data_IF_846588858162
#
_entry.id   IF_846588858162
#
_cell.length_a   1.000
_cell.length_b   1.000
_cell.length_c   1.000
_cell.angle_alpha   90.00
_cell.angle_beta   90.00
_cell.angle_gamma   90.00
#
_symmetry.space_group_name_H-M   'P 1'
#
loop_
_entity.id
_entity.type
_entity.pdbx_description
1 polymer ?
#
# COMPACT_ATOMS: atom_id res chain seq x y z
N UNK A 1 -37.87 33.32 -69.06
CA UNK A 1 -37.73 34.88 -68.28
C UNK A 1 -38.17 34.58 -66.85
N UNK A 2 -37.63 34.07 -66.41
CA UNK A 2 -38.00 34.23 -64.76
C UNK A 2 -38.03 32.95 -63.80
N UNK A 3 -37.47 32.40 -63.33
CA UNK A 3 -37.50 31.95 -62.09
C UNK A 3 -39.13 31.53 -61.43
N UNK A 4 -39.47 30.60 -60.46
CA UNK A 4 -39.36 30.23 -59.28
C UNK A 4 -40.59 29.04 -58.56
N UNK A 5 -40.38 27.89 -58.35
CA UNK A 5 -40.78 26.84 -57.18
C UNK A 5 -41.92 26.03 -57.54
N UNK A 6 -42.10 24.96 -57.53
CA UNK A 6 -42.32 24.66 -56.30
C UNK A 6 -41.76 22.98 -56.03
N UNK A 7 -41.24 22.62 -54.99
CA UNK A 7 -41.12 21.21 -54.59
C UNK A 7 -41.09 20.08 -55.44
N UNK A 8 -40.19 19.41 -55.29
CA UNK A 8 -40.25 17.21 -54.89
C UNK A 8 -39.05 17.41 -54.88
N UNK A 9 -39.01 16.42 -53.85
CA UNK A 9 -38.25 15.39 -52.92
C UNK A 9 -36.47 15.74 -53.02
N UNK A 10 -36.54 15.12 -50.94
CA UNK A 10 -36.07 14.40 -50.54
C UNK A 10 -35.97 14.68 -49.47
N UNK A 11 -36.83 13.79 -48.77
CA UNK A 11 -36.96 13.22 -47.68
C UNK A 11 -35.86 12.69 -47.05
N UNK A 12 -34.79 12.87 -46.08
CA UNK A 12 -34.01 12.74 -46.16
C UNK A 12 -34.32 12.24 -44.61
N UNK A 13 -35.00 11.23 -44.56
CA UNK A 13 -34.78 9.47 -43.36
C UNK A 13 -33.42 9.86 -42.87
N UNK A 14 -32.76 10.53 -42.04
CA UNK A 14 -32.08 10.03 -40.95
C UNK A 14 -32.78 9.48 -40.37
N UNK A 15 -32.75 7.94 -40.41
CA UNK A 15 -33.07 6.91 -39.00
C UNK A 15 -31.83 6.76 -38.29
N UNK A 16 -31.89 7.71 -37.70
CA UNK A 16 -30.87 7.24 -36.33
C UNK A 16 -31.20 5.98 -35.84
N UNK A 17 -30.68 4.71 -36.05
CA UNK A 17 -30.53 3.44 -35.45
C UNK A 17 -30.33 3.69 -34.17
N UNK A 18 -30.24 3.79 -32.82
CA UNK A 18 -30.28 4.12 -31.49
C UNK A 18 -30.44 2.10 -31.81
N UNK A 19 -28.91 1.80 -31.59
CA UNK A 19 -28.55 0.43 -31.73
C UNK A 19 -28.86 0.61 -29.71
N UNK A 20 -30.02 0.01 -29.14
CA UNK A 20 -30.04 0.12 -27.72
C UNK A 20 -29.27 -1.15 -27.21
N UNK A 21 -27.66 -1.00 -27.00
CA UNK A 21 -27.06 -1.72 -26.04
C UNK A 21 -28.07 -2.67 -25.13
N UNK A 22 -27.83 -3.85 -25.21
CA UNK A 22 -28.64 -4.81 -25.01
C UNK A 22 -27.68 -4.74 -23.49
N UNK A 23 -28.94 -4.33 -22.70
CA UNK A 23 -28.41 -4.84 -20.97
C UNK A 23 -28.56 -6.05 -20.93
N UNK A 24 -26.61 -6.14 -20.25
CA UNK A 24 -26.65 -7.29 -19.77
C UNK A 24 -26.71 -7.63 -18.63
N UNK A 25 -27.79 -8.32 -18.60
CA UNK A 25 -28.43 -8.81 -17.25
C UNK A 25 -27.46 -9.70 -16.65
N UNK A 26 -26.64 -8.77 -15.68
CA UNK A 26 -26.36 -10.20 -15.11
C UNK A 26 -26.48 -10.16 -13.37
N UNK A 27 -26.96 -11.28 -13.67
CA UNK A 27 -27.71 -12.07 -11.96
C UNK A 27 -26.73 -12.75 -11.35
N UNK A 28 -26.20 -12.23 -10.31
CA UNK A 28 -25.55 -13.26 -9.53
C UNK A 28 -25.87 -14.23 -8.99
N UNK A 29 -25.71 -15.34 -8.59
CA UNK A 29 -26.21 -16.55 -8.04
C UNK A 29 -26.37 -16.26 -6.75
N UNK A 30 -27.84 -16.65 -6.52
CA UNK A 30 -28.48 -16.53 -5.05
C UNK A 30 -27.51 -17.18 -4.10
N UNK A 31 -26.83 -17.93 -4.31
CA UNK A 31 -25.95 -18.82 -3.17
C UNK A 31 -24.46 -18.83 -3.55
N UNK A 32 -23.16 -18.74 -2.93
CA UNK A 32 -22.05 -19.12 -3.64
C UNK A 32 -22.08 -20.82 -4.37
N UNK A 33 -21.25 -21.08 -5.48
CA UNK A 33 -20.85 -22.12 -6.08
C UNK A 33 -20.16 -23.16 -4.77
N UNK A 34 -20.48 -24.60 -4.77
CA UNK A 34 -20.24 -25.13 -3.79
C UNK A 34 -18.66 -25.64 -4.46
N UNK A 35 -17.99 -25.83 -3.16
CA UNK A 35 -16.63 -26.12 -3.27
C UNK A 35 -15.68 -25.56 -3.97
N UNK A 36 -14.62 -24.75 -3.24
CA UNK A 36 -13.70 -24.21 -4.01
C UNK A 36 -14.24 -22.31 -4.00
N UNK A 37 -14.83 -21.68 -3.38
CA UNK A 37 -15.33 -20.49 -3.55
C UNK A 37 -14.24 -20.11 -2.81
N UNK A 38 -13.27 -19.02 -3.22
CA UNK A 38 -13.11 -18.17 -2.81
C UNK A 38 -13.63 -16.80 -2.67
N UNK A 39 -14.19 -16.76 -1.20
CA UNK A 39 -14.86 -15.20 -0.63
C UNK A 39 -13.88 -13.88 -0.96
N UNK A 40 -14.40 -13.04 -2.32
CA UNK A 40 -13.98 -11.85 -2.31
C UNK A 40 -14.72 -10.90 -1.11
N UNK A 41 -14.23 -10.87 0.15
CA UNK A 41 -14.57 -10.00 1.10
C UNK A 41 -14.81 -8.29 0.53
N UNK A 42 -15.66 -7.91 1.08
CA UNK A 42 -16.00 -6.50 0.36
C UNK A 42 -15.30 -5.07 0.73
N UNK A 43 -13.83 -5.43 1.47
CA UNK A 43 -13.12 -4.69 1.77
C UNK A 43 -11.59 -5.30 1.03
N UNK A 44 -11.58 -6.02 -0.40
CA UNK A 44 -10.41 -6.10 -0.67
C UNK A 44 -9.87 -5.31 -1.40
N UNK A 45 -10.82 -4.24 -1.84
CA UNK A 45 -9.69 -3.42 -2.68
C UNK A 45 -9.23 -2.26 -1.42
N UNK A 46 -8.01 -2.00 -1.48
CA UNK A 46 -6.99 -0.75 -0.60
C UNK A 46 -5.97 -0.13 -1.61
N UNK A 47 -5.35 0.81 -1.00
CA UNK A 47 -4.71 2.04 -2.07
C UNK A 47 -3.23 1.65 -1.03
N UNK A 48 -2.34 1.84 -2.18
CA UNK A 48 -0.78 2.00 -1.31
C UNK A 48 -0.15 3.46 -1.91
N UNK A 49 0.31 4.14 -1.11
CA UNK A 49 0.86 5.37 -1.36
C UNK A 49 1.91 5.22 -0.59
N UNK A 50 3.33 6.32 -1.60
CA UNK A 50 4.90 6.29 -0.96
C UNK A 50 4.38 7.12 0.10
N UNK A 51 5.49 7.11 1.22
CA UNK A 51 5.65 7.81 2.36
C UNK A 51 6.20 9.15 2.07
N UNK A 52 6.66 9.59 1.30
CA UNK A 52 7.49 10.39 0.48
C UNK A 52 6.50 12.00 -0.09
N UNK A 53 5.28 11.80 -0.16
CA UNK A 53 3.72 13.01 -0.28
C UNK A 53 2.78 12.45 0.57
N UNK A 54 2.98 11.86 1.85
CA UNK A 54 1.91 11.27 2.73
C UNK A 54 0.73 13.01 2.71
N UNK A 55 2.05 13.70 3.52
CA UNK A 55 1.31 14.99 3.95
C UNK A 55 0.71 15.63 2.57
N UNK A 56 0.87 15.54 1.24
CA UNK A 56 -0.05 15.81 0.30
C UNK A 56 -1.52 15.52 0.35
N UNK A 57 -1.69 14.42 0.92
CA UNK A 57 -2.93 13.50 0.90
C UNK A 57 -3.50 13.59 2.22
N UNK A 58 -2.83 14.00 3.30
CA UNK A 58 -3.42 13.87 4.36
C UNK A 58 -2.96 15.26 5.69
N UNK A 59 -2.59 16.30 4.98
CA UNK A 59 -2.11 17.45 5.58
C UNK A 59 -1.08 17.39 6.34
N UNK A 60 -0.44 18.14 7.33
CA UNK A 60 0.58 18.07 7.70
C UNK A 60 0.46 17.82 9.29
N UNK A 61 -0.62 17.51 10.02
CA UNK A 61 -1.32 17.16 11.15
C UNK A 61 -2.49 17.10 11.30
N UNK A 62 -3.03 16.77 11.89
CA UNK A 62 -4.82 16.42 12.29
C UNK A 62 -5.49 17.47 11.89
N UNK A 63 -4.90 18.68 12.10
CA UNK A 63 -6.03 19.95 11.64
C UNK A 63 -5.86 20.06 10.32
N UNK A 64 -5.28 19.65 9.64
CA UNK A 64 -5.12 19.94 8.20
C UNK A 64 -6.20 18.86 7.43
N UNK A 65 -5.97 17.85 7.49
CA UNK A 65 -6.45 16.80 7.33
C UNK A 65 -7.79 17.02 5.72
N UNK A 66 -7.16 16.84 4.41
CA UNK A 66 -8.39 17.87 3.30
C UNK A 66 -9.52 16.98 3.86
N UNK A 67 -10.62 17.67 3.78
CA UNK A 67 -11.74 16.88 3.40
C UNK A 67 -12.08 16.24 2.69
N UNK A 68 -11.37 16.50 0.83
CA UNK A 68 -11.55 15.52 -0.16
C UNK A 68 -11.37 14.03 0.28
N UNK A 69 -10.03 13.90 0.87
CA UNK A 69 -9.39 12.57 0.95
C UNK A 69 -10.19 11.80 2.10
N UNK A 70 -11.52 12.23 3.17
CA UNK A 70 -11.69 12.30 4.02
C UNK A 70 -13.23 11.82 3.50
N UNK A 71 -13.80 12.69 2.38
CA UNK A 71 -15.15 12.16 1.86
C UNK A 71 -14.76 11.09 0.76
N UNK A 72 -13.80 11.00 0.11
CA UNK A 72 -13.20 9.65 -0.66
C UNK A 72 -13.16 7.95 0.42
N UNK A 73 -12.46 8.34 1.18
CA UNK A 73 -12.29 6.86 2.45
C UNK A 73 -13.31 6.89 2.99
N UNK A 74 -14.68 7.92 3.04
CA UNK A 74 -15.50 7.51 3.76
C UNK A 74 -17.22 6.78 2.72
N UNK A 75 -16.53 7.37 1.67
CA UNK A 75 -17.49 6.89 0.63
C UNK A 75 -16.97 4.97 0.77
N UNK A 76 -15.63 5.18 0.37
CA UNK A 76 -15.17 3.30 0.13
C UNK A 76 -15.66 3.03 1.73
N UNK A 77 -15.71 3.15 2.61
CA UNK A 77 -15.60 2.67 3.81
C UNK A 77 -17.72 2.13 3.84
N UNK A 78 -18.48 2.90 3.36
CA UNK A 78 -19.95 2.41 3.63
C UNK A 78 -20.05 1.73 2.92
N UNK A 79 -19.24 0.85 1.62
CA UNK A 79 -18.82 -0.04 0.80
C UNK A 79 -18.35 -1.10 1.10
N UNK A 80 -17.61 -1.52 2.77
CA UNK A 80 -16.87 -2.27 2.92
C UNK A 80 -17.92 -3.04 4.02
N UNK A 81 -19.03 -3.14 4.13
CA UNK A 81 -20.36 -4.08 5.17
C UNK A 81 -19.47 -3.82 6.26
N UNK A 82 -18.94 -2.81 6.86
CA UNK A 82 -18.85 -2.52 8.32
C UNK A 82 -17.11 -2.89 8.54
N UNK A 83 -16.27 -3.63 7.26
CA UNK A 83 -14.87 -3.70 7.22
C UNK A 83 -14.12 -2.27 7.25
N UNK A 84 -12.93 -2.23 7.82
CA UNK A 84 -12.07 -1.17 7.70
C UNK A 84 -11.22 -1.35 5.91
N UNK A 85 -11.17 0.60 5.66
CA UNK A 85 -10.80 0.26 4.32
C UNK A 85 -9.00 0.50 4.37
N UNK A 86 -8.30 -0.72 3.65
CA UNK A 86 -6.63 -0.82 4.07
C UNK A 86 -6.27 0.55 2.90
N UNK A 87 -5.28 0.40 4.03
CA UNK A 87 -3.83 1.53 3.16
C UNK A 87 -3.15 0.89 3.38
N UNK A 88 -2.03 1.25 2.50
CA UNK A 88 -0.51 0.95 2.49
C UNK A 88 0.17 2.10 2.32
N UNK A 89 0.80 2.16 3.65
CA UNK A 89 2.50 3.57 3.18
C UNK A 89 3.82 2.73 3.35
N UNK A 90 4.21 2.89 2.26
CA UNK A 90 5.55 2.18 1.94
C UNK A 90 6.23 2.71 0.61
N UNK A 91 6.66 1.64 -0.37
CA UNK A 91 7.42 2.32 -1.32
C UNK A 91 8.92 2.42 -0.98
N UNK A 92 9.44 3.12 -2.37
CA UNK A 92 11.10 2.99 -1.91
C UNK A 92 11.26 4.16 -1.33
N UNK A 93 10.38 4.99 -1.13
CA UNK A 93 10.29 5.95 -0.39
C UNK A 93 10.68 5.85 1.35
N UNK A 94 9.99 5.07 1.64
CA UNK A 94 9.49 4.63 2.82
C UNK A 94 10.79 3.62 3.33
N UNK A 95 11.74 2.60 2.18
CA UNK A 95 13.11 2.34 2.70
C UNK A 95 14.28 3.08 2.54
N UNK A 96 13.91 4.33 2.17
CA UNK A 96 15.33 5.55 2.20
C UNK A 96 14.97 6.41 3.74
N UNK A 97 14.15 6.27 3.75
CA UNK A 97 13.56 7.23 4.80
C UNK A 97 14.15 7.17 6.41
N UNK A 98 13.98 8.44 7.02
CA UNK A 98 14.72 7.77 8.51
C UNK A 98 13.28 8.55 9.55
N UNK A 99 12.87 7.81 10.09
CA UNK A 99 11.73 8.37 11.38
C UNK A 99 12.61 9.07 12.25
N UNK A 100 12.03 9.94 12.84
CA UNK A 100 12.39 10.67 13.91
C UNK A 100 11.58 11.34 14.79
N UNK A 101 11.36 10.44 15.95
CA UNK A 101 10.48 10.65 16.99
C UNK A 101 9.57 11.78 17.41
N UNK A 102 11.18 13.02 18.10
CA UNK A 102 10.74 14.17 18.00
C UNK A 102 10.59 15.22 16.84
N UNK A 103 10.48 14.82 15.59
CA UNK A 103 10.15 15.77 14.83
C UNK A 103 9.13 16.11 14.93
N UNK A 104 8.64 17.65 14.65
CA UNK A 104 7.13 18.23 14.50
C UNK A 104 6.37 18.35 13.08
N UNK A 105 7.25 17.84 11.94
CA UNK A 105 6.69 18.36 10.84
C UNK A 105 6.75 16.33 10.58
N UNK A 106 5.76 16.23 9.54
CA UNK A 106 4.72 14.92 9.39
C UNK A 106 6.48 14.33 8.41
N UNK A 107 6.69 15.78 7.87
CA UNK A 107 7.56 15.12 6.34
C UNK A 107 8.39 16.16 6.14
N UNK A 108 9.52 15.68 5.91
CA UNK A 108 11.13 16.59 5.70
C UNK A 108 12.16 15.92 4.61
N UNK A 109 11.81 16.64 3.51
CA UNK A 109 12.78 15.97 2.05
C UNK A 109 14.12 16.27 2.76
N UNK A 110 15.30 15.32 2.48
CA UNK A 110 16.40 14.96 2.80
C UNK A 110 17.49 14.99 1.79
N UNK A 111 17.11 15.12 0.78
CA UNK A 111 18.10 15.19 -0.60
C UNK A 111 17.36 15.59 -1.60
N UNK A 112 17.55 16.93 -2.11
CA UNK A 112 16.61 17.28 -3.15
C UNK A 112 17.30 17.18 -4.71
N UNK A 113 18.03 16.26 -4.65
CA UNK A 113 19.29 16.07 -5.62
C UNK A 113 18.03 14.30 -5.89
N UNK A 114 17.27 13.78 -5.78
CA UNK A 114 16.81 12.42 -5.04
C UNK A 114 16.31 11.95 -6.23
N UNK A 115 16.42 10.76 -6.89
CA UNK A 115 15.82 10.20 -7.78
C UNK A 115 14.02 10.33 -7.89
N UNK A 116 13.47 10.43 -8.74
CA UNK A 116 12.12 11.01 -8.99
C UNK A 116 11.11 9.81 -8.23
N UNK A 117 11.58 8.18 -8.59
CA UNK A 117 10.88 7.11 -7.89
C UNK A 117 11.48 7.09 -6.57
N UNK A 118 12.32 7.70 -5.79
CA UNK A 118 13.52 7.03 -4.53
C UNK A 118 13.08 8.33 -3.79
N UNK A 119 12.42 9.26 -3.54
CA UNK A 119 12.38 10.52 -2.70
C UNK A 119 12.56 10.44 -1.38
N UNK A 120 14.18 10.53 -0.50
CA UNK A 120 14.38 10.01 1.28
C UNK A 120 13.37 11.35 1.55
N UNK A 121 13.05 11.02 3.32
CA UNK A 121 12.59 12.29 3.90
C UNK A 121 13.16 11.66 5.23
N UNK A 122 13.02 12.42 5.94
CA UNK A 122 12.98 12.67 7.89
C UNK A 122 11.29 12.93 8.04
N UNK A 123 10.93 11.97 8.86
CA UNK A 123 9.31 11.62 8.87
C UNK A 123 9.59 11.55 10.94
N UNK A 124 8.51 12.12 11.20
CA UNK A 124 7.84 12.41 12.71
C UNK A 124 6.91 11.94 13.12
N UNK A 125 6.68 11.62 14.56
CA UNK A 125 5.30 10.74 15.00
C UNK A 125 4.16 11.59 14.78
N UNK A 126 4.17 12.49 14.50
CA UNK A 126 2.73 13.62 13.60
C UNK A 126 1.91 12.78 12.85
N UNK A 127 3.04 11.38 11.59
CA UNK A 127 2.22 10.76 10.86
C UNK A 127 1.44 10.25 11.12
N UNK A 128 1.82 9.70 12.76
CA UNK A 128 0.50 8.31 13.20
C UNK A 128 -0.71 9.00 14.10
N UNK A 129 -0.09 10.22 14.36
CA UNK A 129 -1.53 10.87 15.02
C UNK A 129 -2.40 11.08 14.01
N UNK A 130 -2.19 11.46 12.14
CA UNK A 130 -2.98 12.09 11.14
C UNK A 130 -3.54 10.48 10.72
N UNK A 131 -2.63 9.71 10.67
CA UNK A 131 -2.87 8.24 10.43
C UNK A 131 -4.25 7.93 11.03
N UNK A 132 -3.81 7.72 12.83
CA UNK A 132 -5.32 7.73 14.02
C UNK A 132 -6.27 8.31 13.75
N UNK A 133 -5.88 10.05 13.33
CA UNK A 133 -7.15 11.01 13.31
C UNK A 133 -7.90 10.61 12.12
N UNK A 134 -7.46 10.03 10.66
CA UNK A 134 -7.87 9.35 9.59
C UNK A 134 -9.31 8.25 9.89
N UNK A 135 -8.41 7.24 11.03
CA UNK A 135 -8.98 6.29 10.96
C UNK A 135 -10.19 6.57 11.94
N UNK A 136 -10.42 6.97 13.01
CA UNK A 136 -11.21 7.59 13.89
C UNK A 136 -12.55 8.51 13.01
N UNK A 137 -12.12 9.12 12.36
CA UNK A 137 -12.70 10.40 11.82
C UNK A 137 -13.78 8.96 10.24
N UNK A 138 -12.58 8.29 9.97
CA UNK A 138 -13.83 7.02 9.09
C UNK A 138 -14.41 6.23 9.35
N UNK A 139 -14.12 6.18 10.88
CA UNK A 139 -14.40 4.99 11.56
C UNK A 139 -14.53 3.32 10.82
N UNK A 140 -13.27 3.48 10.81
CA UNK A 140 -12.67 2.31 9.52
C UNK A 140 -12.15 2.11 8.42
N UNK A 141 -10.30 2.81 9.22
CA UNK A 141 -9.48 2.74 7.84
C UNK A 141 -8.48 1.85 8.47
N UNK A 142 -7.69 0.57 8.31
CA UNK A 142 -6.04 0.13 8.94
C UNK A 142 -5.15 0.55 7.68
N UNK A 143 -4.43 0.10 8.73
CA UNK A 143 -2.79 0.93 7.69
C UNK A 143 -2.09 -0.66 7.74
N UNK A 144 -1.40 -0.72 6.62
CA UNK A 144 -0.52 -1.45 6.35
C UNK A 144 1.02 -0.02 6.41
N UNK A 145 1.61 -0.87 7.43
CA UNK A 145 2.87 -0.23 7.11
C UNK A 145 4.41 -0.81 6.91
N UNK A 146 5.21 -0.39 5.70
CA UNK A 146 6.38 -0.21 5.42
C UNK A 146 7.56 -0.32 6.74
N UNK A 147 8.01 -1.14 6.87
CA UNK A 147 9.59 -0.86 7.32
C UNK A 147 11.07 -1.44 6.89
N UNK A 148 11.89 -0.47 6.68
CA UNK A 148 12.62 -0.71 6.16
C UNK A 148 13.63 -1.40 6.44
N UNK A 149 13.98 -2.27 5.17
CA UNK A 149 15.23 -3.66 5.07
C UNK A 149 16.56 -3.10 4.79
N UNK A 150 16.76 -1.70 4.16
CA UNK A 150 17.87 -1.43 3.41
C UNK A 150 19.29 -1.45 4.63
N UNK A 151 19.06 -1.23 6.15
CA UNK A 151 20.08 -1.66 7.05
C UNK A 151 19.37 -2.38 8.33
N UNK A 152 19.68 -3.37 8.02
CA UNK A 152 18.55 -4.85 8.66
C UNK A 152 19.32 -4.34 10.33
N UNK A 153 20.45 -3.67 10.87
CA UNK A 153 21.05 -2.94 12.18
C UNK A 153 19.96 -1.99 12.54
N UNK A 154 19.66 -1.82 11.73
CA UNK A 154 18.89 0.02 11.81
C UNK A 154 18.28 -0.30 13.31
N UNK A 155 18.86 0.81 13.78
CA UNK A 155 17.80 0.64 15.25
C UNK A 155 16.56 1.81 15.04
N UNK A 156 16.44 2.02 13.84
CA UNK A 156 15.34 3.00 13.72
C UNK A 156 14.13 2.07 13.15
N UNK A 157 14.28 0.90 12.93
CA UNK A 157 13.06 0.40 12.51
C UNK A 157 12.60 -0.43 13.37
N UNK A 158 12.91 -0.86 14.74
CA UNK A 158 12.11 -1.07 16.07
C UNK A 158 11.34 -0.09 16.87
N UNK A 159 12.24 1.25 16.56
CA UNK A 159 11.29 2.95 17.14
C UNK A 159 10.12 2.82 16.95
N UNK A 160 9.93 2.50 14.62
CA UNK A 160 8.93 3.14 13.74
C UNK A 160 7.62 1.82 14.38
N UNK A 161 7.93 0.79 14.49
CA UNK A 161 7.68 -0.37 14.48
C UNK A 161 6.72 0.00 16.20
N UNK A 162 7.45 0.36 17.16
CA UNK A 162 7.18 0.53 18.29
C UNK A 162 6.02 1.59 18.38
N UNK A 163 6.51 2.67 17.75
CA UNK A 163 5.40 4.12 17.91
C UNK A 163 4.27 3.88 17.41
N UNK A 164 4.42 3.46 15.89
CA UNK A 164 3.25 3.40 14.83
C UNK A 164 1.81 2.43 15.91
N UNK A 165 2.12 1.15 16.75
CA UNK A 165 2.14 0.25 16.80
C UNK A 165 1.37 1.04 18.12
N UNK A 166 1.69 1.49 19.16
CA UNK A 166 1.23 2.41 20.43
C UNK A 166 0.28 3.48 19.76
N UNK A 167 0.36 4.00 18.92
CA UNK A 167 -0.66 5.09 17.92
C UNK A 167 -1.84 4.36 17.73
N UNK A 168 -1.66 3.86 16.76
CA UNK A 168 -2.54 3.12 15.93
C UNK A 168 -3.40 1.64 16.84
N UNK A 169 -2.61 1.01 17.05
CA UNK A 169 -3.51 -0.18 18.02
C UNK A 169 -4.08 -0.95 17.01
N UNK A 170 -5.34 -0.90 17.43
CA UNK A 170 -6.31 -1.62 16.13
C UNK A 170 -6.60 -1.34 14.93
N UNK A 171 -6.10 -0.51 14.73
CA UNK A 171 -5.98 0.30 13.29
C UNK A 171 -4.82 0.09 12.25
N UNK A 172 -3.41 -0.62 13.27
CA UNK A 172 -2.64 -1.07 12.60
C UNK A 172 -2.95 -2.84 11.63
N UNK A 173 -3.08 -2.64 10.72
CA UNK A 173 -3.27 -4.33 10.04
C UNK A 173 -1.69 -5.15 10.24
N UNK A 174 -0.93 -4.48 9.53
CA UNK A 174 0.52 -5.28 9.79
C UNK A 174 1.76 -4.59 9.18
N UNK A 175 2.70 -4.54 9.53
CA UNK A 175 4.36 -3.96 8.97
C UNK A 175 4.51 -5.02 7.94
N UNK A 176 5.63 -3.85 6.83
CA UNK A 176 5.55 -4.96 5.85
C UNK A 176 7.43 -4.68 5.94
N UNK A 177 8.07 -5.76 5.96
CA UNK A 177 9.16 -5.61 6.04
C UNK A 177 10.19 -5.84 4.71
N UNK A 178 10.67 -4.34 4.36
CA UNK A 178 11.65 -4.26 3.15
C UNK A 178 10.04 -3.71 1.77
N UNK A 179 10.71 -3.17 0.89
CA UNK A 179 10.13 -2.73 -0.27
C UNK A 179 11.20 -3.34 -1.12
N UNK A 180 10.46 -4.29 -2.51
CA UNK A 180 11.04 -4.22 -3.38
C UNK A 180 12.35 -5.14 -3.56
N UNK A 181 13.35 -5.94 -2.18
CA UNK A 181 14.01 -6.56 -1.78
C UNK A 181 15.21 -6.84 -2.97
N UNK A 182 14.38 -8.01 -3.96
CA UNK A 182 14.79 -8.05 -4.89
C UNK A 182 15.08 -7.28 -5.89
N UNK A 183 14.62 -5.94 -5.89
CA UNK A 183 15.83 -4.95 -6.82
C UNK A 183 16.70 -4.23 -5.91
N UNK A 184 17.13 -4.48 -4.84
CA UNK A 184 18.24 -3.25 -4.09
C UNK A 184 19.38 -3.15 -4.57
N UNK A 185 19.93 -4.66 -5.09
CA UNK A 185 21.27 -3.92 -6.08
C UNK A 185 20.99 -3.03 -7.31
N UNK A 186 20.20 -3.58 -7.84
CA UNK A 186 19.73 -2.63 -8.90
C UNK A 186 19.77 -1.00 -8.77
N UNK A 187 19.08 -0.92 -7.60
CA UNK A 187 18.96 0.61 -7.12
C UNK A 187 19.97 1.03 -6.34
N UNK A 188 20.94 -0.03 -6.08
CA UNK A 188 21.97 0.38 -5.19
C UNK A 188 21.93 0.54 -4.01
N UNK A 189 21.27 0.24 -3.08
CA UNK A 189 20.61 0.55 -1.65
C UNK A 189 21.54 -1.02 -0.91
N UNK A 190 22.11 -2.10 -1.90
CA UNK A 190 23.37 -2.67 -1.24
C UNK A 190 24.51 -2.40 -1.42
N UNK A 191 25.40 -1.34 -1.49
CA UNK A 191 26.57 -1.07 -1.96
C UNK A 191 27.66 -2.21 -1.81
N UNK A 192 28.17 -2.51 -2.76
CA UNK A 192 29.41 -3.54 -2.87
C UNK A 192 28.91 -4.89 -2.95
N UNK A 193 27.52 -5.46 -3.04
CA UNK A 193 26.80 -6.35 -3.14
C UNK A 193 26.37 -6.30 -4.47
N UNK A 194 27.36 -6.84 -5.34
CA UNK A 194 26.03 -7.23 -7.22
C UNK A 194 25.21 -7.94 -7.15
N UNK A 195 25.19 -8.82 -6.20
CA UNK A 195 23.85 -10.10 -6.34
C UNK A 195 23.39 -9.75 -5.08
N UNK A 196 22.99 -9.41 -4.11
CA UNK A 196 21.67 -9.32 -3.57
C UNK A 196 20.80 -10.87 -3.89
N UNK A 197 20.53 -11.71 -2.90
CA UNK A 197 20.54 -13.13 -3.32
C UNK A 197 19.13 -13.27 -2.37
N UNK A 198 18.29 -14.02 -2.67
CA UNK A 198 17.05 -14.43 -1.88
C UNK A 198 17.78 -15.19 -0.59
N UNK A 199 18.64 -15.68 -0.20
CA UNK A 199 19.03 -15.57 1.15
C UNK A 199 19.75 -14.97 1.67
N UNK A 200 20.41 -14.01 0.97
CA UNK A 200 20.92 -12.64 1.69
C UNK A 200 20.04 -11.78 1.95
N UNK A 201 19.00 -11.36 1.33
CA UNK A 201 17.21 -11.12 2.13
C UNK A 201 17.08 -11.97 3.30
N UNK A 202 17.01 -13.57 3.26
CA UNK A 202 16.44 -14.05 4.59
C UNK A 202 17.15 -13.84 5.61
N UNK A 203 18.52 -13.56 5.64
CA UNK A 203 19.68 -13.03 6.61
C UNK A 203 19.15 -11.84 7.12
N UNK A 204 18.87 -10.98 6.23
CA UNK A 204 18.77 -9.64 6.58
C UNK A 204 17.02 -9.38 7.01
N UNK A 205 16.62 -10.31 6.35
CA UNK A 205 14.56 -10.49 7.44
C UNK A 205 14.83 -11.21 8.67
N UNK A 206 15.78 -12.03 9.36
CA UNK A 206 15.87 -12.46 9.80
C UNK A 206 16.32 -11.61 11.39
N UNK A 207 17.74 -10.81 10.81
CA UNK A 207 17.88 -9.98 11.82
C UNK A 207 16.76 -8.44 12.16
N UNK A 208 16.19 -8.23 11.18
CA UNK A 208 15.22 -7.14 11.17
C UNK A 208 14.00 -7.61 12.03
N UNK A 209 13.86 -9.14 11.75
CA UNK A 209 12.40 -9.21 12.44
C UNK A 209 13.01 -9.52 13.63
N UNK A 210 13.58 -9.61 14.34
CA UNK A 210 14.46 -10.11 15.55
C UNK A 210 14.06 -8.92 16.86
N UNK A 211 14.21 -8.15 15.78
CA UNK A 211 15.15 -6.55 16.46
C UNK A 211 13.24 -5.90 17.08
N UNK A 212 12.22 -6.60 15.97
CA UNK A 212 11.26 -6.48 16.30
C UNK A 212 10.28 -7.03 17.87
N UNK A 213 11.07 -7.94 18.38
CA UNK A 213 10.61 -8.61 19.61
C UNK A 213 10.46 -7.47 20.72
N UNK A 214 11.85 -6.66 20.47
CA UNK A 214 12.29 -5.51 21.26
C UNK A 214 11.96 -4.01 20.82
N UNK A 215 10.68 -3.60 21.00
CA UNK A 215 10.34 -1.96 20.36
C UNK A 215 9.94 -1.50 21.63
N UNK A 216 9.64 0.06 21.44
CA UNK A 216 9.21 0.69 22.65
C UNK A 216 7.69 0.69 23.55
N UNK A 217 7.04 -0.40 22.68
CA UNK A 217 5.60 -0.73 22.65
C UNK A 217 5.67 -2.43 23.30
N UNK A 218 7.14 -2.50 23.38
CA UNK A 218 7.27 -4.64 23.50
C UNK A 218 7.29 -5.37 22.29
N UNK A 219 7.30 -6.30 22.34
CA UNK A 219 7.42 -7.30 21.34
C UNK A 219 6.08 -7.85 20.00
N UNK A 220 6.16 -6.62 19.27
CA UNK A 220 5.16 -6.54 18.36
C UNK A 220 5.21 -7.63 16.95
N UNK A 221 6.26 -8.66 17.74
CA UNK A 221 5.95 -10.01 16.58
C UNK A 221 4.44 -10.55 17.09
N UNK A 222 4.36 -11.11 18.97
CA UNK A 222 3.73 -11.85 19.50
C UNK A 222 2.25 -11.15 18.85
N UNK A 223 1.88 -10.15 17.79
CA UNK A 223 0.70 -9.57 17.71
C UNK A 223 -0.03 -9.56 16.26
N UNK A 224 0.40 -11.38 15.99
CA UNK A 224 0.51 -11.54 14.45
C UNK A 224 0.25 -10.28 13.34
N UNK A 225 1.18 -9.11 13.40
CA UNK A 225 0.68 -8.11 12.41
C UNK A 225 2.09 -7.98 11.48
N UNK A 226 2.96 -9.16 10.92
CA UNK A 226 3.79 -8.76 10.26
C UNK A 226 3.62 -9.60 9.26
N UNK A 227 3.52 -9.07 7.93
CA UNK A 227 3.45 -9.32 6.43
C UNK A 227 5.09 -9.64 5.91
N UNK A 228 4.87 -10.18 4.20
CA UNK A 228 6.16 -10.22 3.79
C UNK A 228 6.07 -11.15 2.58
N UNK A 229 6.44 -11.38 1.59
CA UNK A 229 8.49 -10.47 1.42
C UNK A 229 8.18 -9.16 0.65
N UNK A 230 7.24 -8.63 -0.09
CA UNK A 230 6.84 -7.48 -0.57
C UNK A 230 7.62 -7.87 -1.73
N UNK A 231 8.22 -8.57 -2.26
CA UNK A 231 8.82 -8.46 -3.67
C UNK A 231 8.09 -8.07 -4.98
N UNK A 232 8.94 -7.93 -5.79
CA UNK A 232 8.04 -7.34 -7.30
C UNK A 232 7.80 -8.43 -8.38
N UNK A 233 9.82 -8.08 -8.55
CA UNK A 233 9.64 -8.19 -9.83
C UNK A 233 10.64 -9.08 -10.89
N UNK A 234 12.22 -9.44 -10.06
CA UNK A 234 13.20 -10.13 -10.28
C UNK A 234 13.60 -10.89 -9.37
N UNK A 235 12.67 -11.42 -8.55
CA UNK A 235 12.92 -13.22 -7.60
C UNK A 235 11.05 -13.60 -8.16
N UNK A 236 11.16 -15.06 -8.27
CA UNK A 236 9.91 -15.47 -8.55
C UNK A 236 9.42 -15.75 -6.58
N UNK A 237 8.25 -15.68 -6.28
CA UNK A 237 7.83 -15.73 -5.41
C UNK A 237 7.55 -17.32 -4.96
N UNK A 238 7.70 -18.14 -5.74
CA UNK A 238 7.81 -19.53 -5.38
C UNK A 238 9.01 -19.78 -4.99
N UNK A 239 9.71 -19.31 -5.39
CA UNK A 239 11.62 -19.69 -4.94
C UNK A 239 11.76 -19.24 -3.65
N UNK A 240 11.20 -17.37 -3.41
CA UNK A 240 11.02 -17.11 -2.04
C UNK A 240 10.57 -18.24 -0.57
N UNK A 241 9.09 -18.76 -1.43
CA UNK A 241 8.52 -19.21 -0.50
C UNK A 241 9.09 -20.62 -0.56
N UNK A 242 10.02 -21.22 -0.92
CA UNK A 242 10.52 -22.33 -0.95
C UNK A 242 12.13 -22.39 -0.45
N UNK A 243 12.25 -21.32 -0.19
CA UNK A 243 13.95 -21.04 0.05
C UNK A 243 14.27 -21.38 1.42
N UNK A 244 13.07 -21.76 2.26
CA UNK A 244 12.76 -21.84 3.74
C UNK A 244 12.81 -20.56 4.52
N UNK A 245 12.48 -19.32 3.87
CA UNK A 245 11.53 -17.82 4.74
C UNK A 245 10.53 -18.26 4.78
N UNK A 246 9.46 -18.82 3.90
CA UNK A 246 7.73 -18.90 4.87
C UNK A 246 8.17 -20.55 5.49
N UNK A 247 8.50 -21.15 5.60
CA UNK A 247 8.77 -22.12 6.78
C UNK A 247 9.42 -21.21 8.30
N UNK A 248 10.32 -20.60 7.92
CA UNK A 248 11.55 -19.81 9.30
C UNK A 248 10.08 -19.11 10.00
N UNK A 249 9.26 -18.59 9.63
CA UNK A 249 8.59 -16.74 9.57
C UNK A 249 7.05 -17.07 9.46
N UNK A 250 6.71 -18.25 9.25
CA UNK A 250 5.23 -18.39 8.88
C UNK A 250 4.34 -18.18 9.97
N UNK A 251 4.86 -18.82 11.02
CA UNK A 251 3.79 -18.64 12.54
C UNK A 251 3.92 -17.44 13.02
N UNK A 252 4.34 -16.44 12.41
CA UNK A 252 3.87 -14.85 12.89
C UNK A 252 3.63 -13.87 11.81
N UNK A 253 3.94 -14.85 10.39
CA UNK A 253 2.85 -13.81 9.14
C UNK A 253 1.75 -13.89 8.85
N UNK A 254 0.97 -13.00 9.49
CA UNK A 254 -0.41 -12.32 8.98
C UNK A 254 -0.96 -12.48 7.48
N UNK A 255 -0.13 -12.44 6.44
CA UNK A 255 -0.53 -13.10 4.93
C UNK A 255 1.00 -12.64 4.39
N UNK A 256 1.19 -13.10 2.90
CA UNK A 256 1.82 -13.17 2.27
C UNK A 256 1.72 -12.02 1.20
N UNK A 257 2.74 -10.94 0.87
CA UNK A 257 2.74 -10.03 -0.33
C UNK A 257 3.53 -10.26 -1.22
N UNK A 258 3.03 -9.26 -2.30
CA UNK A 258 3.55 -9.51 -4.00
C UNK A 258 3.09 -8.39 -4.67
N UNK A 259 4.41 -7.75 -5.03
CA UNK A 259 3.50 -6.15 -5.77
C UNK A 259 3.87 -6.66 -7.54
N UNK A 260 2.47 -6.46 -7.77
CA UNK A 260 2.67 -6.61 -9.66
C UNK A 260 2.25 -5.49 -10.53
N UNK A 261 3.03 -5.46 -11.32
CA UNK A 261 2.64 -4.21 -12.59
C UNK A 261 2.19 -4.24 -13.94
N UNK A 262 1.15 -4.44 -14.41
CA UNK A 262 1.12 -5.45 -15.63
C UNK A 262 1.83 -4.12 -16.75
N UNK A 263 2.79 -5.28 -17.29
CA UNK A 263 3.99 -4.84 -17.98
C UNK A 263 4.04 -3.82 -19.49
N UNK A 264 3.73 -2.60 -18.74
CA UNK A 264 4.18 -1.92 -20.43
C UNK A 264 5.90 -1.51 -19.97
N UNK A 265 6.50 -2.75 -21.06
CA UNK A 265 7.74 -2.29 -21.81
C UNK A 265 7.59 -1.31 -23.18
#
# INVERSE_FOLDING_TARGET
>A
MAFRNFLYLLQLICAVTLSLAATVQVTPPSAPPSDNVTTVYSNFYGISLELSFINYYFGNDTSSIPQPVLNYLSALHNRTDGRPVRLRLGGNSMDSSTYIPDQQQIIEFTDPTANVNDQPVSYGSVLFDVMKATSDTIGGVDWLIGLSLRDPNSTNTPLVAGDAQKVLGDDLDAFLLGNEPDLYTSHGDRPGMANYSVYDYIGDYWVTFGNLANTSDGDVLSLDKIAGPTICCSWDLSAVLTSGWLSDFNDRLKYITLQHYPQNK
#
